data_IF_624144310601
#
_entry.id   IF_624144310601
#
_cell.length_a   1.000
_cell.length_b   1.000
_cell.length_c   1.000
_cell.angle_alpha   90.00
_cell.angle_beta   90.00
_cell.angle_gamma   90.00
#
_symmetry.space_group_name_H-M   'P 1'
#
loop_
_entity.id
_entity.type
_entity.pdbx_description
1 polymer ?
#
# COMPACT_ATOMS: atom_id res chain seq x y z
N UNK A 1 -14.52 1.44 -6.98
CA UNK A 1 -13.15 1.61 -5.85
C UNK A 1 -13.28 0.10 -5.31
N UNK A 2 -13.04 -0.57 -5.82
CA UNK A 2 -12.80 -1.66 -4.84
C UNK A 2 -12.40 -1.54 -3.01
N UNK A 3 -12.99 -1.57 -2.54
CA UNK A 3 -12.31 -1.50 -0.84
C UNK A 3 -12.76 -2.81 -0.29
N UNK A 4 -11.44 -3.29 0.74
CA UNK A 4 -11.99 -4.55 1.55
C UNK A 4 -12.05 -3.93 2.86
N UNK A 5 -12.65 -5.11 3.32
CA UNK A 5 -12.30 -5.06 5.14
C UNK A 5 -11.42 -6.07 5.70
N UNK A 6 -10.01 -5.77 6.18
CA UNK A 6 -9.30 -6.80 6.31
C UNK A 6 -9.41 -6.98 7.67
N UNK A 7 -9.40 -7.87 8.44
CA UNK A 7 -9.24 -8.16 10.16
C UNK A 7 -7.62 -7.98 10.36
N UNK A 8 -7.68 -7.27 11.42
CA UNK A 8 -6.32 -6.61 12.00
C UNK A 8 -6.04 -7.83 12.86
N UNK A 9 -4.55 -8.27 13.34
CA UNK A 9 -4.33 -9.19 14.23
C UNK A 9 -4.39 -8.53 15.43
N UNK A 10 -4.72 -9.28 16.42
CA UNK A 10 -5.33 -8.68 18.19
C UNK A 10 -4.06 -8.67 18.66
N UNK A 11 -3.28 -9.33 18.48
CA UNK A 11 -1.93 -9.32 20.00
C UNK A 11 -0.89 -8.62 19.46
N UNK A 12 -0.94 -8.18 18.28
CA UNK A 12 0.32 -7.12 17.80
C UNK A 12 0.07 -5.74 17.28
N UNK A 13 1.15 -4.76 17.54
CA UNK A 13 0.84 -3.76 16.55
C UNK A 13 1.04 -3.63 15.36
N UNK A 14 0.27 -3.22 14.56
CA UNK A 14 0.09 -3.29 13.36
C UNK A 14 0.67 -2.13 12.31
N UNK A 15 1.88 -1.57 12.19
CA UNK A 15 2.30 -0.94 11.42
C UNK A 15 1.03 -0.92 9.59
N UNK A 16 1.23 0.50 8.86
CA UNK A 16 1.00 1.36 8.44
C UNK A 16 1.24 0.19 7.10
N UNK A 17 2.41 -0.49 7.15
CA UNK A 17 3.36 -0.81 5.58
C UNK A 17 2.76 -2.64 5.75
N UNK A 18 2.54 -3.28 7.32
CA UNK A 18 2.14 -4.28 7.28
C UNK A 18 0.50 -4.74 7.10
N UNK A 19 -0.41 -3.43 7.69
CA UNK A 19 -1.68 -3.14 7.45
C UNK A 19 -1.97 -3.28 5.38
N UNK A 20 -0.90 -2.65 4.99
CA UNK A 20 -0.77 -2.65 3.30
C UNK A 20 -1.03 -3.74 3.11
N UNK A 21 0.13 -4.74 3.59
CA UNK A 21 0.73 -5.77 3.33
C UNK A 21 -0.40 -7.06 3.35
N UNK A 22 -1.05 -7.02 4.68
CA UNK A 22 -2.29 -8.00 4.95
C UNK A 22 -3.36 -7.43 3.80
N UNK A 23 -3.40 -6.28 3.29
CA UNK A 23 -5.27 -6.23 2.52
C UNK A 23 -4.43 -6.42 0.91
N UNK A 24 -3.03 -6.52 0.77
CA UNK A 24 -2.66 -7.19 -0.43
C UNK A 24 -2.31 -8.82 -0.36
N UNK A 25 -3.29 -9.02 0.53
CA UNK A 25 -3.48 -10.36 0.44
C UNK A 25 -1.49 -11.40 0.68
N UNK A 26 -1.22 -10.66 1.43
CA UNK A 26 0.50 -10.94 1.75
C UNK A 26 1.06 -11.38 2.96
N UNK A 27 0.63 -12.33 3.62
CA UNK A 27 0.72 -12.97 5.39
C UNK A 27 2.51 -13.46 4.61
N UNK A 28 3.43 -13.06 5.31
CA UNK A 28 4.69 -13.36 5.30
C UNK A 28 5.05 -14.21 5.84
N UNK A 29 5.86 -15.63 5.26
CA UNK A 29 6.12 -16.45 5.86
C UNK A 29 7.61 -16.49 5.68
N UNK A 30 8.13 -17.28 6.20
CA UNK A 30 10.00 -17.11 6.53
C UNK A 30 10.64 -17.00 4.94
N UNK A 31 10.26 -16.70 4.09
CA UNK A 31 11.02 -16.97 2.75
C UNK A 31 10.98 -15.15 2.41
N UNK A 32 10.66 -14.48 3.15
CA UNK A 32 10.32 -13.19 2.89
C UNK A 32 10.99 -12.10 2.06
N UNK A 33 12.36 -12.19 1.70
CA UNK A 33 13.64 -11.44 1.78
C UNK A 33 13.51 -10.99 -0.07
N UNK A 34 13.19 -11.82 -0.69
CA UNK A 34 12.76 -11.67 -1.87
C UNK A 34 11.32 -11.05 -2.45
N UNK A 35 10.32 -11.01 -1.36
CA UNK A 35 9.58 -10.27 -1.63
C UNK A 35 9.29 -8.39 -1.85
N UNK A 36 10.52 -8.17 -1.25
CA UNK A 36 9.92 -6.22 -0.76
C UNK A 36 10.07 -6.03 -2.55
N UNK A 37 10.78 -6.79 -3.55
CA UNK A 37 10.75 -6.10 -4.40
C UNK A 37 9.77 -6.28 -6.05
N UNK A 38 8.95 -7.61 -5.59
CA UNK A 38 7.68 -8.03 -6.44
C UNK A 38 6.41 -8.08 -5.98
N UNK A 39 5.65 -7.00 -4.87
CA UNK A 39 4.89 -7.51 -3.91
C UNK A 39 3.89 -6.40 -4.00
N UNK A 40 4.04 -5.18 -4.74
CA UNK A 40 2.88 -4.02 -4.69
C UNK A 40 2.15 -3.98 -6.18
N UNK A 41 2.04 -5.31 -6.71
CA UNK A 41 1.30 -5.65 -7.76
C UNK A 41 -0.36 -5.58 -7.50
N UNK A 42 -0.97 -4.43 -7.39
CA UNK A 42 -2.28 -4.42 -7.35
C UNK A 42 -2.60 -4.15 -8.84
N UNK A 43 -2.78 -5.33 -9.59
CA UNK A 43 -3.72 -6.18 -11.02
C UNK A 43 -2.35 -5.81 -11.82
N UNK A 44 -2.83 -7.05 -13.15
CA UNK A 44 -1.91 -6.77 -14.14
C UNK A 44 -1.25 -5.34 -14.60
N UNK A 45 -0.55 -4.58 -14.53
CA UNK A 45 0.12 -3.35 -15.19
C UNK A 45 0.71 -2.30 -14.28
N UNK A 46 0.54 -2.70 -13.02
CA UNK A 46 0.80 -1.73 -11.82
C UNK A 46 2.30 -2.31 -11.38
N UNK A 47 3.11 -1.83 -12.08
CA UNK A 47 4.93 -2.03 -11.55
C UNK A 47 5.29 -0.82 -10.69
N UNK A 48 4.76 0.04 -10.58
CA UNK A 48 5.32 1.00 -10.07
C UNK A 48 4.43 1.41 -8.61
N UNK A 49 4.33 0.51 -6.79
CA UNK A 49 3.84 1.04 -6.30
C UNK A 49 3.72 2.24 -5.63
N UNK A 50 2.15 2.65 -5.13
CA UNK A 50 2.12 3.69 -4.47
C UNK A 50 2.71 4.12 -3.15
N UNK A 51 3.18 5.51 -3.48
CA UNK A 51 4.15 6.33 -2.36
C UNK A 51 3.45 6.80 -1.13
N UNK A 52 2.34 7.00 -1.35
CA UNK A 52 1.15 8.13 -0.71
C UNK A 52 0.22 7.25 0.37
N UNK A 53 0.05 7.59 1.44
CA UNK A 53 -1.13 6.84 2.54
C UNK A 53 -1.61 7.70 3.31
N UNK A 54 -3.16 7.76 2.95
CA UNK A 54 -4.04 9.05 4.35
C UNK A 54 -4.87 7.95 4.89
N UNK A 55 -4.70 8.09 5.95
CA UNK A 55 -5.12 7.17 7.07
C UNK A 55 -6.38 7.81 7.51
N UNK A 56 -7.52 8.01 8.12
CA UNK A 56 -8.80 8.31 7.69
C UNK A 56 -9.12 7.93 9.76
N UNK A 57 -8.81 8.60 10.64
CA UNK A 57 -9.13 7.63 11.93
C UNK A 57 -10.14 8.72 12.45
N UNK A 58 -11.36 8.29 13.16
CA UNK A 58 -12.52 8.74 13.51
C UNK A 58 -11.80 8.21 15.51
N UNK A 59 -11.69 9.63 15.77
CA UNK A 59 -11.56 9.70 17.60
C UNK A 59 -12.94 10.00 18.34
N UNK A 60 -12.58 9.05 19.68
CA UNK A 60 -13.76 8.54 20.48
C UNK A 60 -14.74 9.96 20.55
N UNK A 61 -13.88 11.58 20.52
CA UNK A 61 -15.06 12.41 20.50
C UNK A 61 -15.86 12.77 19.43
N UNK A 62 -15.41 11.99 18.07
CA UNK A 62 -16.50 12.02 17.34
C UNK A 62 -15.93 12.79 15.73
N UNK A 63 -14.50 13.74 16.36
CA UNK A 63 -13.99 13.84 15.26
C UNK A 63 -13.23 12.88 14.49
N UNK A 64 -13.27 13.62 12.95
CA UNK A 64 -12.58 12.64 12.32
C UNK A 64 -11.15 13.09 11.85
N UNK A 65 -9.50 12.46 12.24
CA UNK A 65 -8.28 13.13 11.69
C UNK A 65 -8.00 12.49 10.39
N UNK A 66 -7.51 13.32 9.44
CA UNK A 66 -6.79 13.01 8.16
C UNK A 66 -5.50 12.26 8.68
N UNK A 67 -4.44 11.97 8.07
CA UNK A 67 -2.83 11.47 8.72
C UNK A 67 -2.24 10.91 7.02
N UNK A 68 -1.60 12.05 6.84
CA UNK A 68 -0.89 11.38 5.31
C UNK A 68 0.52 10.94 5.48
N UNK A 69 0.73 9.86 5.08
CA UNK A 69 1.85 9.53 5.52
C UNK A 69 2.42 9.28 3.87
N UNK A 70 4.20 9.65 3.69
CA UNK A 70 5.05 9.28 3.09
C UNK A 70 5.43 7.86 3.24
N UNK A 71 4.88 6.82 1.96
CA UNK A 71 5.32 5.49 2.49
C UNK A 71 7.04 5.30 2.09
N UNK A 72 7.27 6.04 0.76
CA UNK A 72 8.40 5.53 0.85
C UNK A 72 9.44 6.35 2.01
N UNK A 73 8.95 7.54 2.44
CA UNK A 73 10.24 7.24 4.27
C UNK A 73 9.52 6.68 5.18
N UNK A 74 8.68 5.83 5.62
CA UNK A 74 8.18 5.03 5.98
C UNK A 74 9.11 4.21 5.90
N UNK A 75 9.56 3.87 4.71
CA UNK A 75 9.76 2.12 4.04
C UNK A 75 11.58 2.44 5.06
N UNK A 76 12.13 3.88 4.98
CA UNK A 76 13.64 3.81 5.21
C UNK A 76 13.65 4.30 6.94
N UNK A 77 12.24 4.55 7.23
CA UNK A 77 12.25 5.18 8.60
C UNK A 77 11.38 4.54 9.51
N UNK A 78 11.36 3.66 10.56
CA UNK A 78 10.41 3.11 11.28
C UNK A 78 9.80 3.79 11.72
N UNK A 79 10.44 5.13 12.36
CA UNK A 79 9.52 6.21 13.27
C UNK A 79 8.38 7.21 12.74
N UNK A 80 8.72 6.56 10.92
CA UNK A 80 7.59 7.84 10.24
C UNK A 80 6.44 6.32 10.44
N UNK A 81 6.78 4.99 10.58
CA UNK A 81 5.28 4.37 10.51
C UNK A 81 4.48 4.54 11.32
N UNK A 82 2.85 4.92 11.19
CA UNK A 82 1.80 4.67 12.11
C UNK A 82 1.60 3.99 12.27
N UNK A 83 1.22 3.41 13.68
CA UNK A 83 0.20 2.56 14.22
C UNK A 83 -1.12 2.32 13.41
N UNK A 84 -1.69 1.66 12.85
CA UNK A 84 -3.25 1.34 12.64
C UNK A 84 -3.99 1.03 13.57
N UNK A 85 -5.23 1.34 13.77
CA UNK A 85 -5.72 1.62 15.00
C UNK A 85 -7.07 0.78 14.51
N UNK A 86 -8.11 -0.13 15.22
CA UNK A 86 -9.07 -0.32 14.88
C UNK A 86 -10.28 0.85 14.54
N UNK A 87 -10.51 0.11 12.98
CA UNK A 87 -11.94 1.19 12.39
C UNK A 87 -11.12 2.35 11.64
N UNK A 88 -9.87 2.24 11.53
CA UNK A 88 -8.88 3.13 10.76
C UNK A 88 -9.45 2.88 9.36
N UNK A 89 -9.52 4.20 8.46
CA UNK A 89 -9.78 3.45 7.10
C UNK A 89 -8.70 4.32 6.21
N UNK A 90 -7.60 3.61 5.38
CA UNK A 90 -6.73 3.72 4.79
C UNK A 90 -6.75 3.87 3.44
N UNK A 91 -6.27 4.95 2.67
CA UNK A 91 -6.29 5.30 1.19
C UNK A 91 -5.07 5.25 0.73
N UNK A 92 -4.61 4.51 -0.35
CA UNK A 92 -3.70 4.03 -1.21
C UNK A 92 -3.66 5.09 -2.26
N UNK A 93 -2.99 6.09 -2.67
CA UNK A 93 -2.56 7.27 -3.47
C UNK A 93 -1.31 7.22 -4.20
N UNK A 94 -1.75 7.36 -5.30
CA UNK A 94 -0.57 7.37 -6.47
C UNK A 94 -0.09 9.14 -6.91
N UNK A 95 1.64 9.16 -7.01
CA UNK A 95 1.76 10.31 -7.50
C UNK A 95 1.52 10.75 -9.03
N UNK A 96 1.05 12.00 -9.59
CA UNK A 96 0.74 12.03 -11.09
C UNK A 96 2.04 11.17 -11.82
N UNK A 97 3.28 11.38 -11.10
CA UNK A 97 4.45 10.75 -12.08
C UNK A 97 4.74 8.83 -11.70
N UNK A 98 4.08 8.74 -10.80
CA UNK A 98 3.70 6.99 -10.75
C UNK A 98 2.56 6.37 -11.74
N UNK A 99 1.92 7.30 -11.87
CA UNK A 99 0.71 7.26 -12.79
C UNK A 99 0.98 6.81 -14.60
N UNK A 100 1.70 8.03 -14.69
CA UNK A 100 2.43 8.08 -16.06
C UNK A 100 3.36 7.09 -16.13
N UNK A 101 3.97 6.63 -15.21
CA UNK A 101 4.65 5.67 -15.23
C UNK A 101 4.86 4.31 -15.43
N UNK A 102 3.58 3.89 -14.68
CA UNK A 102 3.21 2.59 -14.88
C UNK A 102 2.20 2.92 -15.98
N UNK A 103 1.35 3.75 -16.86
CA UNK A 103 0.87 3.69 -17.78
C UNK A 103 2.09 3.85 -19.18
N UNK A 104 3.47 4.56 -19.18
CA UNK A 104 4.08 4.05 -19.68
C UNK A 104 4.25 2.64 -19.84
N UNK A 105 4.61 1.74 -18.84
CA UNK A 105 5.08 0.77 -18.68
C UNK A 105 4.33 -0.16 -19.49
N UNK A 106 2.98 0.01 -19.36
CA UNK A 106 2.01 -0.86 -19.64
C UNK A 106 2.03 -0.74 -21.27
N UNK A 107 1.85 0.40 -21.82
CA UNK A 107 2.63 0.77 -23.47
C UNK A 107 3.38 -0.26 -23.74
N UNK A 108 4.67 -0.16 -23.69
CA UNK A 108 5.75 -1.06 -23.96
C UNK A 108 5.33 -2.36 -23.63
N UNK A 109 4.90 -3.36 -22.75
CA UNK A 109 4.20 -4.43 -22.65
C UNK A 109 3.40 -5.00 -23.44
N UNK A 110 2.23 -4.18 -23.57
CA UNK A 110 1.51 -4.44 -24.69
C UNK A 110 2.02 -4.55 -26.10
N UNK A 111 3.04 -3.59 -26.24
CA UNK A 111 3.65 -3.62 -27.72
C UNK A 111 4.25 -4.95 -27.52
N UNK A 112 5.31 -5.44 -27.05
CA UNK A 112 6.21 -7.15 -26.41
C UNK A 112 4.99 -8.41 -26.86
N UNK A 113 3.83 -8.23 -26.01
CA UNK A 113 3.19 -9.30 -26.49
C UNK A 113 2.47 -9.36 -27.93
N UNK A 114 2.20 -8.18 -28.50
CA UNK A 114 2.06 -8.71 -29.60
C UNK A 114 2.91 -8.75 -30.96
N UNK A 115 4.08 -8.54 -30.57
CA UNK A 115 5.21 -9.09 -31.80
C UNK A 115 5.79 -10.52 -31.36
N UNK A 116 5.32 -11.38 -30.74
CA UNK A 116 5.95 -12.60 -30.50
C UNK A 116 5.30 -13.51 -31.36
#
# INVERSE_FOLDING_TARGET
IEGGKFPLPRDQDTDIMEAIAIANGKLSGPAGLNAAASNFRTGPGNIVPPTRAVVIRNLPSGEQVKILVDLRTAMNNPSERINVMPGDFIFLKYRPSEIAANVALNFVNFNYQINR
#
